data_IF_162430595018
#
_entry.id   IF_162430595018
#
_cell.length_a   1.000
_cell.length_b   1.000
_cell.length_c   1.000
_cell.angle_alpha   90.00
_cell.angle_beta   90.00
_cell.angle_gamma   90.00
#
_symmetry.space_group_name_H-M   'P 1'
#
loop_
_entity.id
_entity.type
_entity.pdbx_description
1 polymer ?
#
# COMPACT_ATOMS: atom_id res chain seq x y z
N UNK A 1 12.84 15.22 -6.09
CA UNK A 1 14.21 15.38 -6.61
C UNK A 1 15.42 14.50 -6.67
N UNK A 2 15.33 13.75 -5.93
CA UNK A 2 16.95 12.96 -5.85
C UNK A 2 16.20 10.96 -6.79
N UNK A 3 14.98 10.74 -6.74
CA UNK A 3 14.83 9.65 -7.48
C UNK A 3 15.68 10.04 -9.52
N UNK A 4 14.84 11.25 -9.77
CA UNK A 4 15.23 11.74 -10.94
C UNK A 4 17.17 12.06 -10.91
N UNK A 5 17.38 11.99 -10.37
CA UNK A 5 19.47 11.76 -10.01
C UNK A 5 19.65 10.54 -10.29
N UNK A 6 18.61 9.54 -10.15
CA UNK A 6 19.10 8.22 -10.08
C UNK A 6 19.43 7.95 -11.84
N UNK A 7 18.53 8.56 -12.39
CA UNK A 7 18.97 8.51 -13.86
C UNK A 7 19.44 9.25 -14.37
N UNK A 8 20.06 10.53 -14.13
CA UNK A 8 20.46 11.45 -14.69
C UNK A 8 22.11 11.18 -14.45
N UNK A 9 22.45 10.19 -13.09
CA UNK A 9 23.89 10.10 -13.03
C UNK A 9 24.73 8.69 -13.48
N UNK A 10 23.38 8.05 -14.12
CA UNK A 10 23.94 6.46 -15.29
C UNK A 10 24.73 7.49 -16.45
N UNK A 11 24.47 8.73 -17.02
CA UNK A 11 24.62 9.32 -18.25
C UNK A 11 25.66 10.31 -18.36
N UNK A 12 26.44 10.45 -17.10
CA UNK A 12 27.74 11.18 -16.84
C UNK A 12 28.69 9.88 -16.10
N UNK A 13 29.69 9.43 -17.14
CA UNK A 13 30.99 8.93 -16.14
C UNK A 13 31.74 9.72 -15.30
N UNK A 14 31.49 9.72 -14.72
CA UNK A 14 32.51 10.00 -13.07
C UNK A 14 31.58 9.38 -11.90
N UNK A 15 32.97 8.82 -11.32
CA UNK A 15 32.33 8.38 -9.57
C UNK A 15 32.98 9.61 -9.18
N UNK A 16 31.55 9.83 -8.14
CA UNK A 16 31.57 10.45 -7.32
C UNK A 16 30.60 10.16 -6.29
N UNK A 17 31.18 9.19 -5.11
CA UNK A 17 30.79 9.03 -3.77
C UNK A 17 30.39 9.80 -3.03
N UNK A 18 28.74 10.00 -3.26
CA UNK A 18 27.82 10.38 -2.47
C UNK A 18 27.36 9.45 -1.36
N UNK A 19 27.48 9.71 0.09
CA UNK A 19 26.62 8.67 0.66
C UNK A 19 25.43 9.36 1.13
N UNK A 20 24.19 9.51 0.10
CA UNK A 20 23.30 9.84 1.13
C UNK A 20 21.98 8.93 0.89
N UNK A 21 20.91 7.89 1.38
CA UNK A 21 20.05 6.69 1.26
C UNK A 21 19.34 7.94 0.12
N UNK A 22 18.30 7.18 -0.54
CA UNK A 22 17.85 7.36 -1.57
C UNK A 22 16.42 7.83 -0.63
N UNK A 23 15.84 9.15 -1.00
CA UNK A 23 14.43 9.42 -0.17
C UNK A 23 13.15 8.09 -0.36
N UNK A 24 12.77 8.03 0.51
CA UNK A 24 11.93 7.41 0.52
C UNK A 24 11.06 7.73 -0.42
N UNK A 25 9.91 6.34 -1.04
CA UNK A 25 8.89 7.19 -1.88
C UNK A 25 8.19 8.28 -1.57
N UNK A 26 8.49 8.91 -2.22
CA UNK A 26 7.72 10.14 -2.48
C UNK A 26 7.04 10.24 -3.87
N UNK A 27 5.96 8.85 -4.27
CA UNK A 27 5.18 9.11 -4.93
C UNK A 27 4.47 10.30 -5.20
N UNK A 28 4.35 10.36 -6.97
CA UNK A 28 4.58 12.23 -6.93
C UNK A 28 3.05 12.33 -6.41
N UNK A 29 2.95 13.48 -5.49
CA UNK A 29 2.01 13.91 -5.32
C UNK A 29 0.76 14.44 -5.70
N UNK A 30 -0.16 13.44 -6.55
CA UNK A 30 -1.38 13.74 -7.05
C UNK A 30 -2.44 13.38 -5.70
N UNK A 31 -2.45 14.62 -4.97
CA UNK A 31 -3.58 14.39 -3.96
C UNK A 31 -4.37 13.22 -3.73
N UNK A 32 -4.39 12.24 -2.96
CA UNK A 32 -5.38 10.64 -3.15
C UNK A 32 -5.70 10.33 -1.84
N UNK A 33 -7.12 9.62 -1.61
CA UNK A 33 -7.55 8.72 -0.65
C UNK A 33 -7.54 7.34 -1.23
N UNK A 34 -6.74 6.78 0.24
CA UNK A 34 -7.00 5.37 -0.41
C UNK A 34 -7.42 4.25 0.81
N UNK A 35 -8.01 3.36 0.88
CA UNK A 35 -8.26 2.53 2.11
C UNK A 35 -8.20 1.16 2.04
N UNK A 36 -8.94 0.43 3.18
CA UNK A 36 -8.89 -0.55 3.18
C UNK A 36 -9.93 -1.37 3.57
N UNK A 37 -11.03 -2.24 2.75
CA UNK A 37 -12.16 -2.51 3.58
C UNK A 37 -11.75 -3.92 4.48
N UNK A 38 -12.49 -4.17 5.42
CA UNK A 38 -12.15 -5.68 6.15
C UNK A 38 -13.43 -5.86 6.86
N UNK A 39 -13.98 -7.04 7.03
CA UNK A 39 -14.53 -7.17 7.92
C UNK A 39 -14.36 -7.42 9.13
N UNK A 40 -15.24 -7.63 10.24
CA UNK A 40 -14.60 -7.24 11.90
C UNK A 40 -13.95 -8.77 12.46
N UNK A 41 -13.44 -9.26 11.49
CA UNK A 41 -12.47 -10.39 11.45
C UNK A 41 -11.32 -10.00 10.70
N UNK A 42 -10.66 -8.87 10.48
CA UNK A 42 -10.21 -8.54 9.52
C UNK A 42 -9.71 -8.82 8.47
N UNK A 43 -10.64 -9.64 7.58
CA UNK A 43 -10.56 -10.62 6.33
C UNK A 43 -11.01 -9.35 5.19
N UNK A 44 -10.24 -8.59 4.11
CA UNK A 44 -10.15 -8.27 3.17
C UNK A 44 -11.61 -8.33 2.55
N UNK A 45 -12.36 -7.57 2.27
CA UNK A 45 -13.40 -7.28 1.45
C UNK A 45 -13.73 -6.84 0.23
N UNK A 46 -13.28 -7.96 -1.30
CA UNK A 46 -13.05 -7.43 -2.57
C UNK A 46 -14.55 -7.03 -3.13
N UNK A 47 -14.27 -6.39 -4.01
CA UNK A 47 -15.45 -6.29 -4.61
C UNK A 47 -16.74 -5.16 -4.40
N UNK A 48 -16.78 -4.95 -3.18
CA UNK A 48 -17.37 -3.61 -2.53
C UNK A 48 -17.35 -2.37 -3.27
N UNK A 49 -18.36 -1.97 -3.59
CA UNK A 49 -18.47 -0.60 -4.21
C UNK A 49 -17.98 0.69 -3.11
N UNK A 50 -16.78 1.37 -3.34
CA UNK A 50 -16.52 2.71 -3.13
C UNK A 50 -17.23 4.05 -3.17
N UNK A 51 -17.56 4.47 -2.56
CA UNK A 51 -18.05 5.94 -3.18
C UNK A 51 -17.33 7.38 -2.56
N UNK A 52 -16.67 8.29 -3.57
CA UNK A 52 -16.48 9.70 -2.80
C UNK A 52 -17.46 10.68 -3.37
N UNK A 53 -17.93 11.22 -2.28
CA UNK A 53 -18.73 11.93 -2.25
C UNK A 53 -18.15 13.58 -1.65
N UNK A 54 -18.33 14.69 -2.47
CA UNK A 54 -18.19 15.89 -1.78
C UNK A 54 -18.83 16.49 -0.81
N UNK A 55 -19.16 17.49 0.02
CA UNK A 55 -19.45 17.80 0.75
C UNK A 55 -21.05 17.96 0.96
N UNK A 56 -21.70 17.74 -0.26
CA UNK A 56 -22.93 18.24 -0.22
C UNK A 56 -23.81 16.81 -0.34
N UNK A 57 -23.01 15.92 -0.52
CA UNK A 57 -23.84 14.49 -0.44
C UNK A 57 -23.51 13.95 -1.50
N UNK A 58 -22.70 14.57 -2.48
CA UNK A 58 -22.82 13.90 -4.08
C UNK A 58 -21.54 13.24 -4.80
N UNK A 59 -22.03 12.51 -5.31
CA UNK A 59 -20.81 11.57 -5.62
C UNK A 59 -20.36 11.56 -6.77
N UNK A 60 -18.72 11.87 -6.27
CA UNK A 60 -17.93 12.28 -7.55
C UNK A 60 -16.89 11.23 -8.26
N UNK A 61 -16.12 10.65 -7.63
CA UNK A 61 -16.01 8.90 -8.20
C UNK A 61 -16.17 7.77 -7.32
N UNK A 62 -16.20 6.95 -7.85
CA UNK A 62 -16.68 5.26 -7.22
C UNK A 62 -15.26 4.76 -8.01
N UNK A 63 -15.39 3.51 -7.00
CA UNK A 63 -14.18 2.52 -7.09
C UNK A 63 -15.07 1.25 -6.50
N UNK A 64 -13.70 -0.13 -6.67
CA UNK A 64 -14.00 -1.36 -6.19
C UNK A 64 -13.02 -1.15 -5.18
N UNK A 65 -13.16 -2.20 -4.31
CA UNK A 65 -12.28 -3.12 -3.58
C UNK A 65 -11.62 -4.08 -3.92
N UNK A 66 -10.52 -4.05 -4.72
CA UNK A 66 -9.54 -5.03 -4.89
C UNK A 66 -9.53 -6.37 -3.96
N UNK A 67 -9.07 -7.12 -4.59
CA UNK A 67 -8.66 -8.53 -3.85
C UNK A 67 -7.96 -8.71 -2.30
N UNK A 68 -7.59 -7.65 -1.99
CA UNK A 68 -6.89 -7.42 -0.95
C UNK A 68 -8.04 -6.45 -0.05
N UNK A 69 -8.78 -5.76 -0.37
CA UNK A 69 -9.90 -4.63 0.19
C UNK A 69 -9.57 -3.34 0.32
N UNK A 70 -8.67 -3.32 -0.77
CA UNK A 70 -8.15 -1.89 -0.93
C UNK A 70 -8.60 -1.21 -2.18
N UNK A 71 -9.19 -0.11 -1.84
CA UNK A 71 -9.72 1.28 -2.59
C UNK A 71 -9.21 2.24 -2.93
N UNK A 72 -8.70 2.67 -3.75
CA UNK A 72 -8.17 4.30 -4.09
C UNK A 72 -9.09 5.48 -4.71
N UNK A 73 -8.63 6.89 -4.47
CA UNK A 73 -8.97 7.54 -5.48
C UNK A 73 -7.74 8.42 -5.49
N UNK A 74 -7.75 8.89 -7.10
CA UNK A 74 -7.29 10.02 -7.21
C UNK A 74 -7.19 11.34 -8.14
N UNK A 75 -6.17 11.96 -8.01
CA UNK A 75 -6.33 13.33 -8.60
C UNK A 75 -7.66 14.21 -8.21
N UNK A 76 -7.29 14.12 -6.51
CA UNK A 76 -8.39 15.07 -5.30
C UNK A 76 -7.98 16.22 -5.43
N UNK A 77 -8.91 16.97 -5.55
CA UNK A 77 -8.81 18.67 -4.97
C UNK A 77 -8.93 18.55 -3.49
N UNK A 78 -8.40 19.79 -3.02
CA UNK A 78 -7.93 20.03 -1.14
C UNK A 78 -9.20 20.06 -1.17
N UNK A 79 -9.82 19.56 -0.27
CA UNK A 79 -11.00 20.23 0.23
C UNK A 79 -11.50 18.61 1.18
N UNK A 80 -12.99 18.53 1.48
CA UNK A 80 -13.46 18.01 2.65
C UNK A 80 -14.37 16.78 1.70
N UNK A 81 -14.17 15.41 1.70
CA UNK A 81 -14.96 14.23 1.41
C UNK A 81 -15.46 13.62 2.42
N UNK A 82 -16.25 12.90 1.69
CA UNK A 82 -16.90 11.43 2.51
C UNK A 82 -16.67 10.51 1.60
N UNK A 83 -16.29 9.04 2.37
CA UNK A 83 -16.07 8.04 1.62
C UNK A 83 -17.22 6.98 3.06
N UNK A 84 -18.14 6.59 1.40
CA UNK A 84 -19.10 5.70 1.52
C UNK A 84 -19.02 4.23 1.49
N UNK A 85 -18.92 3.42 2.04
CA UNK A 85 -18.81 1.83 1.64
C UNK A 85 -20.23 1.39 1.15
N UNK A 86 -20.42 1.07 -0.15
CA UNK A 86 -22.05 0.59 -0.55
C UNK A 86 -21.49 -1.04 0.27
N UNK A 87 -22.69 -1.85 0.62
CA UNK A 87 -23.04 -3.09 0.89
C UNK A 87 -24.04 -4.07 0.55
N UNK A 88 -24.57 -3.45 -0.94
CA UNK A 88 -25.77 -3.99 -1.35
C UNK A 88 -25.46 -5.61 -1.74
N UNK A 89 -25.98 -6.62 -1.02
CA UNK A 89 -26.11 -7.77 -2.13
C UNK A 89 -25.15 -8.38 -0.67
N UNK A 90 -24.59 -7.98 0.36
CA UNK A 90 -24.22 -8.78 1.40
C UNK A 90 -24.42 -8.26 3.15
N UNK A 91 -23.89 -8.97 3.74
CA UNK A 91 -24.49 -9.50 4.87
C UNK A 91 -23.93 -8.06 5.66
N UNK A 92 -23.29 -7.17 5.02
CA UNK A 92 -22.73 -6.04 5.98
C UNK A 92 -23.34 -4.78 6.02
N UNK A 93 -23.17 -4.18 6.95
CA UNK A 93 -23.46 -2.45 7.67
C UNK A 93 -22.95 -1.74 6.80
N UNK A 94 -23.26 -1.17 5.58
CA UNK A 94 -22.26 0.01 5.22
C UNK A 94 -21.55 1.06 6.20
N UNK A 95 -20.68 1.94 5.53
CA UNK A 95 -20.26 2.65 6.65
C UNK A 95 -19.95 4.12 5.53
N UNK A 96 -19.80 4.94 5.99
CA UNK A 96 -19.54 6.28 6.00
C UNK A 96 -18.52 6.99 6.82
N UNK A 97 -17.47 7.72 6.21
CA UNK A 97 -16.16 8.36 6.69
C UNK A 97 -15.93 9.55 6.09
N UNK A 98 -15.91 10.77 6.89
CA UNK A 98 -15.48 12.05 6.30
C UNK A 98 -13.82 11.91 6.53
N UNK A 99 -13.27 12.64 5.74
CA UNK A 99 -11.73 12.65 5.21
C UNK A 99 -11.41 14.02 4.58
N UNK A 100 -10.68 14.94 5.44
CA UNK A 100 -10.13 16.34 4.63
C UNK A 100 -8.41 16.13 4.11
N UNK A 101 -8.58 16.45 2.91
CA UNK A 101 -7.10 16.83 2.22
C UNK A 101 -6.51 17.81 2.29
N UNK A 102 -5.36 18.29 2.86
CA UNK A 102 -4.76 19.69 3.46
C UNK A 102 -3.75 20.04 2.25
N UNK A 103 -3.44 21.10 2.04
CA UNK A 103 -2.28 21.49 1.25
C UNK A 103 -0.67 20.91 1.31
N UNK A 104 -0.75 20.76 2.88
CA UNK A 104 0.50 20.12 3.41
C UNK A 104 0.29 18.34 3.75
N UNK A 105 -0.46 17.80 3.18
CA UNK A 105 -1.14 16.84 3.36
C UNK A 105 -2.11 16.17 2.10
N UNK A 106 -1.09 15.62 1.31
CA UNK A 106 -2.11 14.99 -0.29
C UNK A 106 -2.15 13.81 -0.15
N UNK A 107 -2.12 13.03 1.08
CA UNK A 107 -2.68 11.45 0.90
C UNK A 107 -2.95 11.32 1.88
N UNK A 108 -4.37 10.45 1.81
CA UNK A 108 -4.62 10.32 3.40
C UNK A 108 -5.61 8.85 3.37
N UNK A 109 -5.12 8.07 4.18
CA UNK A 109 -5.39 6.63 4.32
C UNK A 109 -7.21 6.26 5.28
N UNK A 110 -7.75 5.98 4.90
CA UNK A 110 -9.19 5.99 5.60
C UNK A 110 -9.64 4.29 4.99
N UNK A 111 -9.51 3.70 6.47
CA UNK A 111 -10.20 2.14 6.36
C UNK A 111 -11.43 2.02 6.94
N UNK A 112 -11.75 0.71 6.73
CA UNK A 112 -13.18 0.44 7.12
C UNK A 112 -13.50 -1.24 7.71
N UNK A 113 -13.90 -1.19 8.78
CA UNK A 113 -14.41 -2.72 9.38
C UNK A 113 -15.79 -2.49 9.60
N UNK A 114 -16.23 -3.34 8.62
CA UNK A 114 -18.12 -3.84 8.32
C UNK A 114 -18.15 -4.82 9.45
N UNK A 115 -19.14 -4.46 10.31
CA UNK A 115 -19.90 -5.51 11.24
C UNK A 115 -21.01 -6.36 10.26
N UNK A 116 -20.72 -7.81 10.54
CA UNK A 116 -22.36 -8.33 10.07
C UNK A 116 -23.62 -8.13 10.21
N UNK A 117 -24.50 -8.04 9.78
CA UNK A 117 -25.69 -7.65 10.15
C UNK A 117 -26.50 -8.61 10.72
N UNK A 118 -25.87 -10.09 10.29
CA UNK A 118 -26.34 -11.24 10.96
C UNK A 118 -24.82 -11.79 12.44
N UNK A 119 -25.64 -11.60 13.48
CA UNK A 119 -24.02 -12.70 14.08
C UNK A 119 -25.15 -13.99 14.00
N UNK A 120 -25.05 -15.13 12.76
CA UNK A 120 -25.16 -16.27 12.61
C UNK A 120 -24.62 -16.43 11.41
N UNK A 121 -23.58 -17.13 12.02
CA UNK A 121 -23.20 -19.23 11.03
C UNK A 121 -23.43 -18.98 9.35
N UNK A 122 -22.13 -19.32 9.48
CA UNK A 122 -22.15 -20.29 7.72
C UNK A 122 -21.67 -19.46 6.27
N UNK A 123 -20.25 -19.66 6.93
CA UNK A 123 -20.02 -20.22 5.36
C UNK A 123 -19.88 -19.94 4.05
N UNK A 124 -19.26 -19.20 3.60
CA UNK A 124 -18.33 -19.32 2.49
C UNK A 124 -16.76 -19.25 1.75
N UNK A 125 -16.18 -20.62 2.50
CA UNK A 125 -14.76 -21.09 1.52
C UNK A 125 -13.64 -20.34 1.53
N UNK A 126 -13.39 -19.40 2.76
CA UNK A 126 -12.23 -18.95 3.03
C UNK A 126 -12.36 -19.59 4.01
N UNK A 127 -10.21 -19.76 4.79
CA UNK A 127 -10.24 -20.50 6.26
C UNK A 127 -10.36 -19.33 6.84
N UNK A 128 -11.12 -18.81 7.76
CA UNK A 128 -11.03 -17.84 8.86
C UNK A 128 -9.92 -18.69 9.98
N UNK A 129 -9.52 -17.81 10.17
CA UNK A 129 -8.62 -18.18 11.05
C UNK A 129 -9.07 -17.19 12.55
N UNK A 130 -9.77 -18.66 13.11
CA UNK A 130 -10.46 -18.60 14.67
C UNK A 130 -9.37 -19.16 15.56
N UNK A 131 -9.35 -17.79 16.80
CA UNK A 131 -8.39 -18.33 17.87
C UNK A 131 -9.61 -17.79 18.77
N UNK A 132 -8.94 -19.19 20.31
CA UNK A 132 -10.04 -19.05 21.13
C UNK A 132 -9.21 -17.78 22.45
N UNK A 133 -9.64 -16.97 22.28
CA UNK A 133 -9.03 -15.44 22.91
C UNK A 133 -9.79 -15.19 24.41
N UNK A 134 -8.47 -15.52 25.64
CA UNK A 134 -9.10 -15.14 26.74
C UNK A 134 -9.92 -13.97 26.97
N UNK A 135 -11.21 -13.72 27.49
CA UNK A 135 -11.91 -12.79 27.55
C UNK A 135 -10.82 -11.24 28.08
N UNK A 136 -10.43 -11.33 28.84
CA UNK A 136 -9.53 -10.12 29.29
C UNK A 136 -8.20 -9.74 28.17
N UNK A 137 -8.12 -10.51 27.34
CA UNK A 137 -6.95 -10.14 26.14
C UNK A 137 -8.15 -9.28 25.31
N UNK A 138 -9.08 -10.11 25.00
CA UNK A 138 -10.15 -10.07 24.09
C UNK A 138 -10.79 -7.71 24.51
N UNK A 139 -11.11 -8.07 25.85
CA UNK A 139 -11.60 -6.45 26.28
C UNK A 139 -10.19 -5.67 26.42
N UNK A 140 -9.03 -6.05 26.46
CA UNK A 140 -8.17 -4.75 26.05
C UNK A 140 -8.01 -4.87 24.61
N UNK A 141 -7.94 -5.75 24.16
CA UNK A 141 -7.97 -5.20 22.19
C UNK A 141 -8.68 -4.49 21.78
N UNK A 142 -10.44 -4.94 22.32
CA UNK A 142 -11.36 -4.00 22.05
C UNK A 142 -11.43 -2.60 22.65
N UNK A 143 -10.50 -2.39 23.92
CA UNK A 143 -10.52 -0.84 24.23
C UNK A 143 -9.64 -0.08 23.11
N UNK A 144 -7.97 -0.77 22.88
CA UNK A 144 -6.88 -0.24 22.28
C UNK A 144 -7.63 0.09 20.64
N UNK A 145 -8.26 -1.06 20.18
CA UNK A 145 -8.89 -0.16 19.03
C UNK A 145 -9.64 1.09 18.45
N UNK A 146 -10.70 0.81 20.39
CA UNK A 146 -11.40 2.63 20.70
C UNK A 146 -10.74 3.67 20.79
N UNK A 147 -9.19 3.39 21.52
CA UNK A 147 -8.79 4.12 22.06
C UNK A 147 -7.62 4.92 20.17
N UNK A 148 -7.70 4.16 19.11
CA UNK A 148 -6.54 3.86 18.20
C UNK A 148 -7.85 4.84 17.19
N UNK A 149 -8.86 5.03 17.51
CA UNK A 149 -10.01 6.30 16.70
C UNK A 149 -9.68 7.14 17.19
N UNK A 150 -9.18 7.88 18.71
CA UNK A 150 -8.82 8.60 18.38
C UNK A 150 -7.70 9.52 18.60
N UNK A 151 -6.93 10.06 17.65
CA UNK A 151 -5.52 10.22 17.46
C UNK A 151 -4.79 11.11 18.80
N UNK A 152 -5.15 11.26 19.29
CA UNK A 152 -4.60 12.01 20.62
C UNK A 152 -4.80 11.29 21.82
N UNK A 153 -5.23 10.02 21.58
CA UNK A 153 -5.01 8.60 22.51
C UNK A 153 -4.51 7.94 22.16
N UNK A 154 -3.46 7.54 20.81
CA UNK A 154 -3.05 6.93 20.21
C UNK A 154 -1.93 5.89 20.98
N UNK A 155 -0.81 6.94 22.03
CA UNK A 155 0.24 6.24 22.29
C UNK A 155 -0.98 5.04 23.56
N UNK A 156 -1.84 5.44 23.81
CA UNK A 156 -2.85 4.87 25.07
C UNK A 156 -3.36 3.50 24.26
N UNK A 157 -3.90 3.66 23.29
CA UNK A 157 -4.04 2.30 22.14
C UNK A 157 -3.07 1.59 22.01
N UNK A 158 -1.93 2.04 21.66
CA UNK A 158 -0.73 0.77 21.30
C UNK A 158 -0.51 0.15 22.92
N UNK A 159 -0.35 1.07 23.88
CA UNK A 159 -0.27 0.58 24.77
C UNK A 159 -1.26 -0.41 25.68
N UNK A 160 -2.34 -0.15 25.40
CA UNK A 160 -3.61 -1.36 25.29
C UNK A 160 -3.59 -2.48 24.70
N UNK A 161 -3.04 -2.26 23.35
CA UNK A 161 -2.88 -3.31 22.33
C UNK A 161 -1.59 -4.61 22.99
N UNK A 162 -1.07 -4.04 23.54
CA UNK A 162 0.55 -5.00 23.95
C UNK A 162 0.28 -5.47 25.40
N UNK A 163 -0.82 -4.52 25.91
CA UNK A 163 -1.57 -5.44 27.32
C UNK A 163 -2.61 -6.97 26.52
N UNK A 164 -3.22 -6.97 25.98
CA UNK A 164 -3.75 -7.84 24.76
C UNK A 164 -3.05 -8.58 24.73
N UNK A 165 -1.79 -8.53 23.98
CA UNK A 165 -0.60 -9.79 23.60
C UNK A 165 -0.14 -9.77 24.84
N UNK A 166 0.30 -9.09 25.75
CA UNK A 166 1.08 -9.69 27.06
C UNK A 166 -0.27 -10.88 27.66
N UNK A 167 -1.52 -10.81 27.59
CA UNK A 167 -2.39 -11.47 27.79
C UNK A 167 -2.33 -12.75 27.27
N UNK A 168 -2.25 -12.60 25.48
CA UNK A 168 -2.35 -13.91 24.70
C UNK A 168 -1.35 -13.30 23.99
N UNK A 169 -0.17 -13.97 24.07
CA UNK A 169 1.04 -13.74 22.95
C UNK A 169 0.68 -14.13 21.54
N UNK A 170 -0.17 -15.00 20.92
CA UNK A 170 -0.37 -15.63 20.36
C UNK A 170 -1.87 -14.90 19.31
N UNK A 171 -2.29 -13.86 19.82
CA UNK A 171 -3.17 -12.73 19.75
C UNK A 171 -2.79 -12.58 18.47
N UNK A 172 -3.78 -13.24 16.75
CA UNK A 172 -3.42 -12.53 16.40
C UNK A 172 -3.23 -11.24 15.81
N UNK A 173 -4.96 -10.90 15.85
CA UNK A 173 -5.23 -9.17 15.33
C UNK A 173 -5.12 -8.83 16.38
N UNK A 174 -4.42 -8.40 17.42
CA UNK A 174 -3.72 -8.07 18.41
C UNK A 174 -2.05 -7.48 17.66
N UNK A 175 -1.52 -8.53 17.56
CA UNK A 175 -0.19 -8.72 16.97
C UNK A 175 -0.40 -8.02 15.07
N UNK A 176 -1.10 -7.86 14.63
CA UNK A 176 -1.40 -7.44 13.12
C UNK A 176 -1.68 -5.92 13.68
N UNK A 177 -2.53 -5.66 14.40
CA UNK A 177 -3.38 -4.51 14.10
C UNK A 177 -2.07 -3.25 15.16
N UNK A 178 -1.35 -4.03 16.19
CA UNK A 178 -0.27 -3.16 16.52
C UNK A 178 1.10 -2.78 15.75
N UNK A 179 1.26 -3.83 14.77
CA UNK A 179 2.47 -3.96 14.23
C UNK A 179 1.94 -2.77 12.88
N UNK A 180 0.81 -3.16 12.99
CA UNK A 180 0.62 -2.22 11.30
C UNK A 180 0.32 -0.57 11.65
N UNK A 181 0.01 -0.65 12.97
CA UNK A 181 0.11 0.82 13.28
C UNK A 181 2.09 1.15 13.59
N UNK A 182 2.61 0.24 13.99
CA UNK A 182 3.98 0.62 13.63
C UNK A 182 3.96 1.51 12.41
N UNK A 183 4.51 0.71 11.59
CA UNK A 183 4.78 0.98 9.79
C UNK A 183 3.58 2.04 9.52
N UNK A 184 2.66 2.48 10.27
CA UNK A 184 1.74 3.73 9.98
C UNK A 184 2.93 5.04 10.88
N UNK A 185 3.63 4.47 11.99
CA UNK A 185 4.36 5.61 12.61
C UNK A 185 5.48 5.25 11.53
N UNK A 186 5.88 4.91 11.37
CA UNK A 186 7.74 4.62 10.71
C UNK A 186 8.30 4.20 11.73
N UNK A 187 7.90 3.76 12.20
CA UNK A 187 8.58 2.72 14.02
C UNK A 187 9.03 1.59 13.38
N UNK A 188 9.76 1.39 12.47
CA UNK A 188 10.47 -0.06 11.93
C UNK A 188 10.72 -1.27 12.64
N UNK A 189 11.49 -1.00 13.74
CA UNK A 189 12.09 -1.73 14.02
C UNK A 189 11.46 -2.11 15.48
N UNK A 190 10.30 -1.50 15.98
CA UNK A 190 9.23 -1.95 16.61
C UNK A 190 7.88 -2.99 15.57
N UNK A 191 7.74 -2.51 14.51
CA UNK A 191 7.28 -2.71 13.88
C UNK A 191 7.51 -4.51 13.30
N UNK A 192 8.09 -4.84 13.04
CA UNK A 192 9.32 -6.47 12.45
C UNK A 192 8.98 -7.58 13.48
N UNK A 193 9.46 -7.50 14.75
CA UNK A 193 9.46 -8.72 15.60
C UNK A 193 8.09 -8.40 16.01
N UNK A 194 6.66 -7.91 15.95
CA UNK A 194 5.14 -7.80 16.30
C UNK A 194 4.95 -8.74 15.03
N UNK A 195 4.95 -7.81 13.78
CA UNK A 195 4.41 -8.31 11.87
C UNK A 195 5.08 -10.02 12.52
N UNK A 196 6.09 -9.86 12.15
CA UNK A 196 7.12 -11.45 12.31
C UNK A 196 6.00 -12.54 13.18
N UNK A 197 5.53 -11.98 14.73
CA UNK A 197 4.68 -12.92 15.23
C UNK A 197 3.63 -13.03 14.88
N UNK A 198 3.03 -12.02 14.08
CA UNK A 198 1.86 -12.19 13.61
C UNK A 198 1.74 -13.76 12.55
N UNK A 199 2.48 -12.93 11.80
CA UNK A 199 3.13 -14.37 10.68
C UNK A 199 3.32 -15.61 10.98
N UNK A 200 4.41 -15.87 12.40
CA UNK A 200 4.03 -17.34 12.63
C UNK A 200 2.73 -17.71 13.23
N UNK A 201 2.19 -17.34 14.09
CA UNK A 201 0.66 -17.22 13.99
C UNK A 201 0.05 -17.61 12.88
N UNK A 202 -0.14 -16.57 12.30
CA UNK A 202 -1.15 -16.42 11.10
C UNK A 202 -0.15 -16.85 9.49
N UNK A 203 0.35 -18.02 9.08
CA UNK A 203 1.29 -18.14 7.79
C UNK A 203 0.61 -17.46 6.64
N UNK A 204 -0.74 -17.09 6.78
CA UNK A 204 -1.61 -16.97 5.06
C UNK A 204 -2.41 -15.58 5.54
N UNK A 205 -1.08 -14.76 6.63
CA UNK A 205 -1.92 -13.22 6.79
C UNK A 205 -1.23 -12.61 6.03
N UNK A 206 -1.79 -11.63 5.13
CA UNK A 206 -1.74 -11.52 3.71
C UNK A 206 -0.96 -9.54 4.47
N UNK A 207 -1.93 -9.39 5.02
CA UNK A 207 -1.82 -7.39 5.31
C UNK A 207 -0.35 -7.35 6.38
N UNK A 208 -0.19 -8.78 7.43
CA UNK A 208 1.08 -8.76 8.03
C UNK A 208 2.35 -9.13 7.28
N UNK A 209 2.25 -9.84 6.40
CA UNK A 209 2.94 -10.45 5.37
C UNK A 209 3.33 -8.95 4.87
N UNK A 210 2.46 -8.08 4.11
CA UNK A 210 2.53 -6.62 3.36
C UNK A 210 3.52 -5.93 4.30
N UNK A 211 3.28 -5.45 5.48
CA UNK A 211 3.35 -4.57 6.13
C UNK A 211 4.73 -5.19 6.92
N UNK A 212 5.03 -6.33 7.06
CA UNK A 212 6.57 -6.53 7.13
C UNK A 212 7.25 -6.80 6.49
N UNK A 213 7.04 -6.70 4.81
CA UNK A 213 7.89 -6.40 3.94
C UNK A 213 7.93 -5.22 3.88
N UNK A 214 7.36 -4.36 4.18
CA UNK A 214 7.66 -2.73 4.28
C UNK A 214 8.88 -2.37 5.45
N UNK A 215 8.27 -2.80 6.21
CA UNK A 215 9.38 -2.69 7.56
C UNK A 215 10.83 -3.33 7.05
N UNK A 216 10.81 -4.14 6.67
CA UNK A 216 12.04 -4.85 6.48
C UNK A 216 12.85 -3.93 5.40
N UNK A 217 12.04 -3.51 4.27
CA UNK A 217 12.17 -2.69 3.36
C UNK A 217 13.14 -1.32 3.63
N UNK A 218 12.61 -0.81 5.03
CA UNK A 218 12.68 0.30 5.49
C UNK A 218 14.15 0.56 6.47
N UNK A 219 14.25 -1.09 6.75
CA UNK A 219 15.63 -1.26 7.84
C UNK A 219 16.36 -1.67 6.55
N UNK A 220 16.53 -1.57 5.48
CA UNK A 220 17.55 -2.20 4.77
C UNK A 220 17.84 -3.83 4.30
N UNK A 221 17.06 -4.56 5.03
CA UNK A 221 16.64 -5.79 5.29
C UNK A 221 15.83 -6.29 3.54
N UNK A 222 16.60 -5.99 2.65
CA UNK A 222 16.10 -5.98 1.55
C UNK A 222 15.67 -7.77 0.98
N UNK A 223 16.52 -8.60 1.41
CA UNK A 223 16.18 -10.32 0.94
C UNK A 223 15.33 -10.52 2.10
N UNK A 224 14.93 -10.45 3.38
CA UNK A 224 13.77 -10.51 3.98
C UNK A 224 12.77 -10.03 3.64
N UNK A 225 12.57 -8.48 2.72
CA UNK A 225 11.57 -7.39 2.65
C UNK A 225 11.04 -8.29 1.01
N UNK A 226 11.78 -9.24 -0.06
CA UNK A 226 11.63 -9.70 -1.08
C UNK A 226 11.37 -10.89 -0.64
N UNK A 227 11.64 -11.73 0.30
CA UNK A 227 10.70 -13.46 0.84
C UNK A 227 9.18 -13.23 1.67
N UNK A 228 9.50 -11.88 2.59
CA UNK A 228 7.91 -11.50 2.66
C UNK A 228 7.13 -10.75 1.93
N UNK A 229 6.95 -10.17 0.85
CA UNK A 229 6.63 -9.76 0.01
C UNK A 229 6.17 -11.05 -1.14
N UNK A 230 7.15 -11.62 -1.44
CA UNK A 230 7.09 -13.65 -1.97
C UNK A 230 5.53 -13.97 -1.84
N UNK A 231 5.98 -14.28 -0.34
CA UNK A 231 4.38 -14.69 0.72
C UNK A 231 3.23 -14.61 0.62
N UNK A 232 3.62 -13.06 0.36
CA UNK A 232 2.43 -12.23 0.32
C UNK A 232 1.23 -12.18 -0.93
N UNK A 233 2.56 -12.36 -2.31
CA UNK A 233 2.16 -11.82 -3.20
C UNK A 233 1.31 -13.05 -3.50
N UNK A 234 1.85 -14.40 -2.91
CA UNK A 234 1.24 -16.23 -3.25
C UNK A 234 -0.09 -16.20 -2.68
N UNK A 235 -0.47 -15.41 -1.82
CA UNK A 235 -1.91 -15.57 -1.40
C UNK A 235 -2.32 -14.45 -1.85
N UNK A 236 -2.53 -13.18 -2.41
CA UNK A 236 -3.18 -12.38 -3.34
C UNK A 236 -2.76 -11.85 -4.67
N UNK A 237 -1.97 -12.93 -5.59
CA UNK A 237 -1.87 -12.21 -6.78
C UNK A 237 -2.69 -11.05 -7.52
N UNK A 238 -3.69 -11.32 -7.15
CA UNK A 238 -4.73 -10.08 -8.06
C UNK A 238 -4.62 -8.67 -7.13
N UNK A 239 -3.65 -8.56 -6.33
CA UNK A 239 -3.63 -7.05 -5.76
C UNK A 239 -2.41 -6.43 -6.65
N UNK A 240 -2.81 -5.51 -6.95
CA UNK A 240 -2.30 -3.90 -7.80
C UNK A 240 -0.93 -3.61 -7.17
N UNK A 241 -1.27 -3.44 -5.86
CA UNK A 241 -0.24 -2.81 -5.51
C UNK A 241 0.87 -3.65 -4.75
N UNK A 242 0.33 -5.38 -4.30
CA UNK A 242 1.50 -6.20 -3.71
C UNK A 242 2.15 -6.71 -4.86
N UNK A 243 2.15 -6.54 -6.32
CA UNK A 243 2.06 -6.93 -7.68
C UNK A 243 3.19 -5.55 -7.84
N UNK A 244 3.04 -4.13 -7.33
CA UNK A 244 3.53 -3.05 -7.65
C UNK A 244 4.69 -3.34 -6.75
N UNK A 245 4.49 -3.01 -5.51
CA UNK A 245 5.39 -3.55 -4.34
C UNK A 245 6.84 -4.51 -4.73
N UNK A 246 6.12 -5.91 -5.10
CA UNK A 246 7.28 -6.49 -4.79
C UNK A 246 7.73 -6.77 -6.29
N UNK A 247 7.11 -5.93 -7.46
CA UNK A 247 8.41 -5.52 -8.64
C UNK A 247 9.25 -4.44 -8.07
N UNK A 248 9.16 -3.71 -7.93
CA UNK A 248 10.22 -2.73 -7.14
C UNK A 248 10.93 -3.27 -6.36
N UNK A 249 10.58 -4.20 -5.33
CA UNK A 249 12.05 -4.66 -4.65
C UNK A 249 12.66 -5.76 -5.48
N UNK A 250 11.93 -6.44 -6.30
CA UNK A 250 12.71 -7.43 -7.20
C UNK A 250 13.92 -6.96 -8.21
N UNK A 251 13.81 -5.43 -8.72
CA UNK A 251 13.84 -4.22 -9.00
C UNK A 251 15.31 -3.66 -8.31
N UNK A 252 15.26 -3.21 -7.16
CA UNK A 252 16.21 -3.12 -6.25
C UNK A 252 17.46 -3.76 -6.01
N UNK A 253 16.59 -5.52 -5.71
CA UNK A 253 17.63 -6.79 -5.94
C UNK A 253 18.23 -7.11 -7.12
N UNK A 254 18.15 -6.36 -7.87
CA UNK A 254 18.61 -7.09 -9.15
C UNK A 254 18.22 -8.07 -9.90
N UNK A 255 16.60 -8.63 -9.63
CA UNK A 255 16.34 -9.39 -10.49
C UNK A 255 15.20 -8.62 -11.42
N UNK A 256 15.96 -8.15 -12.70
CA UNK A 256 15.11 -7.49 -13.62
C UNK A 256 14.10 -8.28 -14.02
N UNK A 257 14.49 -9.73 -14.57
CA UNK A 257 13.60 -10.01 -15.37
C UNK A 257 11.96 -10.62 -14.57
N UNK A 258 12.18 -10.61 -13.45
CA UNK A 258 11.28 -11.17 -12.34
C UNK A 258 10.32 -9.85 -12.40
N UNK A 259 11.27 -8.85 -11.73
CA UNK A 259 10.90 -7.29 -11.44
C UNK A 259 9.42 -6.72 -12.57
N UNK A 260 10.23 -6.72 -13.95
CA UNK A 260 9.72 -7.23 -15.17
C UNK A 260 7.75 -7.09 -15.36
N UNK A 261 8.05 -8.88 -15.05
CA UNK A 261 6.60 -9.39 -15.21
C UNK A 261 5.44 -8.44 -13.79
N UNK A 262 5.73 -8.86 -12.59
CA UNK A 262 4.97 -8.22 -11.82
C UNK A 262 4.89 -6.63 -11.72
N UNK A 263 5.65 -6.15 -12.72
CA UNK A 263 5.36 -4.60 -12.65
C UNK A 263 4.23 -4.38 -13.54
N UNK A 264 4.71 -5.59 -14.97
CA UNK A 264 3.59 -5.75 -16.10
C UNK A 264 1.95 -6.33 -15.39
N UNK A 265 2.03 -7.08 -14.72
CA UNK A 265 0.90 -7.27 -14.27
C UNK A 265 0.49 -6.81 -13.06
N UNK A 266 0.92 -5.77 -12.27
CA UNK A 266 0.43 -4.18 -11.27
C UNK A 266 -0.59 -3.66 -12.62
N UNK A 267 0.35 -3.22 -13.43
CA UNK A 267 -0.23 -2.20 -15.02
C UNK A 267 -1.85 -3.16 -15.29
N UNK A 268 -1.74 -3.85 -16.05
CA UNK A 268 -2.43 -5.41 -16.29
C UNK A 268 -3.82 -4.78 -15.30
N UNK A 269 -3.77 -5.43 -14.26
CA UNK A 269 -4.59 -5.40 -12.95
C UNK A 269 -4.92 -4.07 -13.07
N UNK A 270 -4.27 -2.90 -13.59
CA UNK A 270 -4.75 -1.61 -12.82
C UNK A 270 -5.66 -0.89 -14.43
N UNK A 271 -6.10 -1.68 -15.39
CA UNK A 271 -6.31 -1.36 -16.92
C UNK A 271 -5.02 -0.71 -17.58
N UNK A 272 -4.03 -1.10 -17.36
CA UNK A 272 -2.51 -0.22 -18.30
C UNK A 272 -2.59 1.40 -17.95
N UNK A 273 -3.56 1.81 -16.57
CA UNK A 273 -3.72 2.84 -16.26
C UNK A 273 -2.56 3.29 -14.86
N UNK A 274 -1.97 2.51 -14.46
CA UNK A 274 -1.10 2.87 -13.16
C UNK A 274 0.06 3.37 -13.35
N UNK A 275 -0.14 4.77 -13.03
CA UNK A 275 0.91 5.83 -13.75
C UNK A 275 2.64 5.14 -12.70
N UNK A 276 2.46 4.92 -11.05
CA UNK A 276 3.34 3.94 -10.23
C UNK A 276 4.31 2.98 -11.02
N UNK A 277 3.31 2.11 -11.35
CA UNK A 277 4.06 0.69 -12.36
C UNK A 277 4.64 1.42 -13.89
N UNK A 278 4.19 2.24 -14.37
CA UNK A 278 4.45 2.59 -15.61
C UNK A 278 6.18 3.36 -15.23
N UNK A 279 6.04 4.25 -13.80
CA UNK A 279 7.35 5.10 -13.63
C UNK A 279 8.44 3.82 -12.89
N UNK A 280 8.10 2.70 -12.71
CA UNK A 280 9.01 1.46 -11.78
C UNK A 280 9.44 0.70 -13.20
N UNK A 281 8.61 0.72 -14.16
CA UNK A 281 8.90 -0.31 -15.37
C UNK A 281 9.74 0.88 -16.09
N UNK A 282 9.72 2.10 -16.41
CA UNK A 282 10.73 3.12 -16.70
C UNK A 282 12.33 3.08 -16.13
N UNK A 283 12.15 2.88 -15.07
CA UNK A 283 12.92 2.82 -14.06
C UNK A 283 13.97 1.29 -14.53
N UNK A 284 13.04 0.50 -14.96
CA UNK A 284 13.45 -0.54 -14.92
C UNK A 284 14.25 -0.99 -16.51
N UNK A 285 13.91 -0.25 -17.03
CA UNK A 285 14.00 -0.59 -18.62
C UNK A 285 15.49 0.45 -18.59
N UNK A 286 15.24 1.43 -17.87
CA UNK A 286 16.31 2.63 -18.21
C UNK A 286 17.88 1.13 -17.28
N UNK A 287 17.63 0.86 -16.45
CA UNK A 287 18.85 0.12 -16.19
C UNK A 287 19.08 -1.49 -16.84
N UNK A 288 17.98 -1.68 -18.03
CA UNK A 288 18.22 -2.45 -18.51
C UNK A 288 18.72 -2.02 -19.99
N UNK A 289 19.11 -0.91 -20.09
CA UNK A 289 19.24 0.26 -21.39
C UNK A 289 18.87 -0.27 -22.51
N UNK A 290 17.20 -0.51 -22.32
CA UNK A 290 16.34 0.01 -23.19
C UNK A 290 15.71 1.04 -23.52
N UNK A 291 16.16 2.06 -23.82
CA UNK A 291 16.36 3.53 -23.42
C UNK A 291 14.61 3.68 -24.61
N UNK A 292 14.34 3.32 -25.67
CA UNK A 292 13.04 3.18 -26.14
C UNK A 292 11.88 3.34 -25.25
N UNK A 293 12.28 2.18 -24.56
CA UNK A 293 11.05 1.48 -24.03
C UNK A 293 10.84 2.19 -22.34
N UNK A 294 12.00 2.55 -22.32
CA UNK A 294 11.74 3.77 -21.12
C UNK A 294 11.38 4.83 -21.43
N UNK A 295 11.99 5.39 -22.64
CA UNK A 295 10.71 6.92 -22.54
C UNK A 295 9.43 6.80 -23.02
N UNK A 296 8.62 5.40 -23.51
CA UNK A 296 7.16 4.73 -23.78
C UNK A 296 6.90 4.65 -22.33
N UNK A 297 7.59 4.28 -21.53
CA UNK A 297 6.99 4.15 -20.08
C UNK A 297 7.14 5.76 -19.22
N UNK A 298 7.84 6.45 -19.56
CA UNK A 298 7.45 7.74 -18.90
C UNK A 298 6.60 8.81 -19.47
N UNK A 299 6.18 8.31 -20.64
CA UNK A 299 5.18 9.05 -21.29
C UNK A 299 3.92 8.74 -20.86
N UNK A 300 3.69 7.24 -20.69
CA UNK A 300 2.44 7.07 -20.09
C UNK A 300 2.34 7.22 -18.57
N UNK A 301 3.61 7.45 -18.23
CA UNK A 301 3.30 7.91 -16.29
C UNK A 301 3.12 9.34 -16.24
N UNK A 302 3.27 10.34 -17.26
CA UNK A 302 2.67 11.52 -18.02
C UNK A 302 1.32 11.65 -17.93
N UNK A 303 0.96 10.99 -18.81
CA UNK A 303 -0.47 10.83 -19.34
C UNK A 303 -1.30 10.27 -18.17
N UNK A 304 -1.28 9.48 -17.46
CA UNK A 304 -1.78 8.54 -15.77
C UNK A 304 -1.30 9.90 -14.61
N UNK A 305 -0.43 10.52 -14.41
CA UNK A 305 0.28 11.53 -13.74
C UNK A 305 0.23 12.73 -14.09
N UNK A 306 -0.32 13.39 -14.69
CA UNK A 306 0.18 15.16 -15.70
C UNK A 306 0.08 16.17 -15.01
N UNK A 307 -0.23 16.12 -13.29
CA UNK A 307 0.29 16.74 -12.39
C UNK A 307 1.23 16.53 -11.56
N UNK A 308 2.22 15.69 -12.30
CA UNK A 308 3.23 14.99 -10.96
C UNK A 308 4.48 15.80 -11.17
N UNK A 309 5.25 16.07 -10.05
CA UNK A 309 6.51 17.26 -9.14
C UNK A 309 7.09 16.88 -10.84
N UNK A 310 7.89 17.94 -10.73
CA UNK A 310 8.94 17.87 -11.75
C UNK A 310 8.48 17.35 -13.35
N UNK A 311 7.31 17.31 -13.85
CA UNK A 311 6.90 17.01 -15.15
C UNK A 311 7.67 17.48 -16.85
N UNK A 312 8.25 18.97 -16.29
CA UNK A 312 9.42 19.25 -17.16
C UNK A 312 10.72 18.89 -17.40
N UNK A 313 11.43 18.01 -15.90
CA UNK A 313 12.63 17.46 -16.03
C UNK A 313 12.39 15.45 -16.82
N UNK A 314 11.41 15.49 -16.36
CA UNK A 314 10.88 13.92 -17.05
C UNK A 314 10.76 14.04 -19.10
N UNK A 315 10.19 15.48 -18.58
CA UNK A 315 10.21 15.69 -20.49
C UNK A 315 11.31 15.80 -20.88
N UNK A 316 12.32 16.60 -20.06
CA UNK A 316 13.40 16.35 -21.12
C UNK A 316 14.22 15.04 -21.07
N UNK A 317 14.26 14.03 -20.08
CA UNK A 317 14.59 12.90 -19.72
C UNK A 317 14.33 12.00 -21.15
N UNK A 318 13.04 12.31 -21.22
CA UNK A 318 12.12 11.09 -22.32
C UNK A 318 12.78 11.92 -23.63
N UNK A 319 13.02 13.02 -23.83
CA UNK A 319 13.72 13.34 -25.10
C UNK A 319 15.60 12.75 -25.27
N UNK A 320 15.81 12.64 -23.79
CA UNK A 320 17.44 12.33 -24.14
C UNK A 320 17.39 10.97 -24.24
N UNK A 321 16.76 10.27 -23.90
CA UNK A 321 16.44 8.55 -23.83
C UNK A 321 15.90 7.99 -25.45
N UNK A 322 14.93 9.62 -26.29
CA UNK A 322 14.53 9.20 -27.57
C UNK A 322 15.70 9.45 -28.26
N UNK A 323 16.65 10.49 -28.06
CA UNK A 323 17.99 10.78 -29.21
C UNK A 323 18.89 9.78 -28.52
N UNK A 324 19.25 8.58 -27.67
CA UNK A 324 20.18 7.98 -27.12
C UNK A 324 19.58 6.80 -28.07
N UNK A 325 18.21 6.34 -28.05
CA UNK A 325 17.70 4.94 -28.81
C UNK A 325 17.46 5.18 -30.34
N UNK A 326 18.05 6.89 -30.77
CA UNK A 326 18.15 7.01 -32.09
C UNK A 326 19.44 6.73 -32.48
N UNK A 327 20.73 6.38 -31.34
CA UNK A 327 22.09 6.37 -31.69
C UNK A 327 22.73 4.78 -31.51
N UNK A 328 21.49 4.17 -30.71
CA UNK A 328 21.89 2.41 -30.79
C UNK A 328 21.08 1.93 -31.24
#
# INVERSE_FOLDING_TARGET
MLLLLGLYLNLLTTPVAASHPPPLFVAPQSNAISGFVFNDHRNPLPDLQVELLNEVDSVIQRTKTDGSGLFSFRRLTIGIFQIRVQTYGTDYVGQTKRVQLEPTRSFEQVDFVLVSRTTSTNASGGTVFVQEVPEQAQKEYERGVALLQKPEQKTEGLNTLKKAIELFPSYFNALELLGTEYVKGKEWEQAVPVLTKAVEVNGRAFHSLNSLSVAQYNLKQMPAAVESMRRAINLNQKSVNANLWFGMLLRQSGKLDEAEKYLKEANRLADSKNADAHWELALLYNQLKKNKEAADELELFLKYSPNARDTELIKKLIQRLREQAAKG
#
